data_IF_562244969419
#
_entry.id   IF_562244969419
#
_cell.length_a   1.000
_cell.length_b   1.000
_cell.length_c   1.000
_cell.angle_alpha   90.00
_cell.angle_beta   90.00
_cell.angle_gamma   90.00
#
_symmetry.space_group_name_H-M   'P 1'
#
loop_
_entity.id
_entity.type
_entity.pdbx_description
1 polymer ?
#
# COMPACT_ATOMS: atom_id res chain seq x y z
N UNK A 1 -16.96 1.27 1.39
CA UNK A 1 -16.22 0.80 2.25
C UNK A 1 -15.63 -0.27 1.84
N UNK A 2 -14.61 -0.75 1.90
CA UNK A 2 -14.03 -2.31 1.71
C UNK A 2 -12.86 -1.90 2.77
N UNK A 3 -12.84 -3.80 3.50
CA UNK A 3 -11.98 -3.94 4.34
C UNK A 3 -11.45 -5.23 3.88
N UNK A 4 -10.12 -5.44 4.04
CA UNK A 4 -9.17 -6.42 3.98
C UNK A 4 -8.49 -7.28 4.45
N UNK A 5 -8.14 -8.31 4.73
CA UNK A 5 -6.80 -9.01 5.28
C UNK A 5 -5.71 -9.12 4.30
N UNK A 6 -4.35 -7.95 4.61
CA UNK A 6 -3.22 -7.98 4.02
C UNK A 6 -2.22 -8.87 4.54
N UNK A 7 -1.05 -9.88 3.99
CA UNK A 7 -0.13 -10.08 3.99
C UNK A 7 1.13 -9.58 3.30
N UNK A 8 2.10 -9.68 4.02
CA UNK A 8 3.14 -9.04 3.22
C UNK A 8 3.78 -10.45 2.70
N UNK A 9 3.69 -12.05 2.94
CA UNK A 9 4.14 -12.79 2.80
C UNK A 9 3.03 -14.13 2.97
N UNK A 10 2.87 -14.34 2.09
CA UNK A 10 1.55 -15.58 1.51
C UNK A 10 1.22 -16.57 3.61
N UNK A 11 0.33 -17.15 3.48
CA UNK A 11 0.24 -17.99 4.44
C UNK A 11 0.84 -17.70 6.25
N UNK A 12 1.64 -16.10 5.96
CA UNK A 12 2.04 -15.79 7.47
C UNK A 12 0.52 -16.01 8.01
N UNK A 13 1.40 -15.98 9.32
CA UNK A 13 -0.15 -15.63 10.87
C UNK A 13 -0.12 -14.05 10.89
N UNK A 14 1.42 -13.50 10.57
CA UNK A 14 1.37 -12.11 10.67
C UNK A 14 0.52 -11.31 9.13
N UNK A 15 -0.50 -10.57 9.92
CA UNK A 15 -1.41 -10.14 8.76
C UNK A 15 -1.87 -8.88 9.18
N UNK A 16 -2.05 -7.82 8.31
CA UNK A 16 -2.67 -6.37 8.27
C UNK A 16 -3.93 -6.31 7.95
N UNK A 17 -4.80 -5.60 8.69
CA UNK A 17 -6.07 -5.19 8.00
C UNK A 17 -5.97 -4.13 7.10
N UNK A 18 -6.48 -3.95 6.16
CA UNK A 18 -6.31 -2.61 5.26
C UNK A 18 -7.74 -1.85 4.57
N UNK A 19 -7.54 -0.54 4.64
CA UNK A 19 -8.87 -0.21 4.05
C UNK A 19 -8.68 0.27 2.84
N UNK A 20 -9.40 -0.06 2.09
CA UNK A 20 -9.08 0.54 0.71
C UNK A 20 -10.83 1.43 0.26
N UNK A 21 -11.10 2.87 0.07
CA UNK A 21 -11.61 3.48 -0.27
C UNK A 21 -12.58 3.01 -1.68
N UNK A 22 -13.74 3.46 -2.12
CA UNK A 22 -14.74 2.49 -2.80
C UNK A 22 -14.46 4.01 -4.29
N UNK A 23 -13.03 3.64 -5.08
CA UNK A 23 -12.65 4.10 -5.75
C UNK A 23 -12.42 3.46 -7.19
N UNK A 24 -13.05 3.78 -8.25
CA UNK A 24 -13.11 3.52 -9.46
C UNK A 24 -11.74 2.92 -9.72
N UNK A 25 -10.79 3.44 -9.59
CA UNK A 25 -9.14 3.48 -10.48
C UNK A 25 -8.01 3.45 -9.14
N UNK A 26 -7.74 2.24 -8.49
CA UNK A 26 -6.50 1.88 -7.72
C UNK A 26 -6.62 2.72 -6.67
N UNK A 27 -7.35 2.75 -5.82
CA UNK A 27 -7.74 2.90 -4.51
C UNK A 27 -6.28 2.68 -3.86
N UNK A 28 -5.67 4.30 -3.17
CA UNK A 28 -4.72 4.03 -2.16
C UNK A 28 -5.59 3.01 -1.06
N UNK A 29 -4.49 1.73 -0.40
CA UNK A 29 -5.13 1.69 0.66
C UNK A 29 -4.52 1.90 1.88
N UNK A 30 -5.04 2.18 2.78
CA UNK A 30 -4.81 2.77 3.89
C UNK A 30 -4.15 1.40 5.06
N UNK A 31 -3.29 1.32 5.78
CA UNK A 31 -2.91 0.04 7.09
C UNK A 31 -4.17 0.77 8.03
N UNK A 32 -5.01 -0.27 8.58
CA UNK A 32 -5.38 0.25 10.05
C UNK A 32 -5.21 -0.66 10.98
N UNK A 33 -4.73 -1.68 10.80
CA UNK A 33 -3.99 -2.11 11.85
C UNK A 33 -4.10 -3.77 11.45
N UNK A 34 -4.12 -4.54 12.30
CA UNK A 34 -3.94 -6.22 12.31
C UNK A 34 -5.12 -7.11 12.33
N UNK A 35 -5.95 -6.46 13.63
CA UNK A 35 -7.24 -7.24 14.24
C UNK A 35 -8.71 -6.57 13.63
N UNK A 36 -9.23 -6.88 13.73
CA UNK A 36 -10.86 -6.72 13.16
C UNK A 36 -11.51 -4.99 14.41
N UNK A 37 -11.45 -5.24 15.56
CA UNK A 37 -11.40 -4.23 16.53
C UNK A 37 -10.96 -2.97 15.82
N UNK A 38 -9.61 -2.83 14.99
CA UNK A 38 -8.86 -1.76 14.92
C UNK A 38 -9.54 -1.41 13.51
N UNK A 39 -10.33 -2.26 12.80
CA UNK A 39 -11.34 -1.78 11.69
C UNK A 39 -12.32 -1.20 11.76
N UNK A 40 -12.93 -1.73 12.94
CA UNK A 40 -14.28 -0.53 13.51
C UNK A 40 -14.11 0.27 14.05
N UNK A 41 -12.49 0.57 14.68
CA UNK A 41 -12.56 1.87 15.24
C UNK A 41 -12.17 2.81 14.13
N UNK A 42 -11.08 2.23 13.60
CA UNK A 42 -11.59 3.27 12.11
C UNK A 42 -12.28 3.26 11.37
N UNK A 43 -13.38 2.57 10.90
CA UNK A 43 -14.82 2.57 10.43
C UNK A 43 -16.06 4.02 11.40
N UNK A 44 -15.49 3.88 12.70
CA UNK A 44 -16.21 4.69 13.63
C UNK A 44 -15.84 6.00 13.28
N UNK A 45 -14.54 5.99 13.31
CA UNK A 45 -14.13 7.25 13.03
C UNK A 45 -13.97 8.28 11.65
N UNK A 46 -14.16 7.57 10.40
CA UNK A 46 -14.24 7.93 9.28
C UNK A 46 -16.16 8.46 8.97
N UNK A 47 -16.97 7.70 9.75
CA UNK A 47 -18.41 7.90 10.11
C UNK A 47 -18.79 8.47 10.96
N UNK A 48 -17.59 9.16 11.55
CA UNK A 48 -17.98 10.25 12.96
C UNK A 48 -19.01 9.51 13.76
N UNK A 49 -18.83 8.26 13.75
CA UNK A 49 -19.69 7.23 15.34
C UNK A 49 -18.86 6.86 15.78
N UNK A 50 -19.49 6.18 17.21
CA UNK A 50 -19.23 5.64 18.50
C UNK A 50 -18.71 4.20 18.47
N UNK A 51 -17.34 4.11 18.58
CA UNK A 51 -16.65 2.68 18.50
C UNK A 51 -17.64 1.70 19.03
N UNK A 52 -17.99 2.03 20.26
CA UNK A 52 -18.19 0.92 21.31
C UNK A 52 -19.34 0.35 20.69
N UNK A 53 -20.18 1.11 19.67
CA UNK A 53 -21.45 0.53 19.46
C UNK A 53 -21.20 -0.98 18.82
N UNK A 54 -19.74 -0.84 17.93
CA UNK A 54 -19.59 -1.92 17.25
C UNK A 54 -18.81 -2.97 18.08
N UNK A 55 -18.27 -2.65 19.48
CA UNK A 55 -17.70 -3.77 20.31
C UNK A 55 -17.89 -4.11 21.20
N UNK A 56 -17.87 -5.12 22.25
CA UNK A 56 -18.01 -5.87 23.03
C UNK A 56 -18.49 -4.64 24.29
N UNK A 57 -19.19 -4.44 25.34
CA UNK A 57 -19.62 -3.41 26.33
C UNK A 57 -18.05 -3.62 27.04
N UNK A 58 -17.47 -4.30 27.07
CA UNK A 58 -16.55 -4.43 28.35
C UNK A 58 -15.38 -3.73 27.24
N UNK A 59 -15.05 -3.27 26.31
CA UNK A 59 -13.94 -2.91 25.87
C UNK A 59 -13.29 -1.75 26.08
N UNK A 60 -12.47 -1.77 26.34
CA UNK A 60 -11.51 -0.22 25.99
C UNK A 60 -10.76 0.11 25.02
N UNK A 61 -11.99 0.75 24.31
CA UNK A 61 -11.82 1.65 23.15
C UNK A 61 -10.09 2.27 23.23
N UNK A 62 -9.90 2.87 24.45
CA UNK A 62 -8.62 4.07 24.90
C UNK A 62 -7.48 3.06 24.27
N UNK A 63 -7.72 1.96 24.75
CA UNK A 63 -6.21 1.02 24.47
C UNK A 63 -6.23 0.34 22.84
N UNK A 64 -7.52 -0.13 22.20
CA UNK A 64 -7.69 -0.55 20.83
C UNK A 64 -7.39 0.92 20.42
N UNK A 65 -7.27 1.92 20.43
CA UNK A 65 -6.89 2.94 19.55
C UNK A 65 -5.49 3.20 19.75
N UNK A 66 -4.74 2.58 20.55
CA UNK A 66 -3.49 2.99 20.74
C UNK A 66 -2.58 1.91 20.26
N UNK A 67 -3.02 0.20 20.70
CA UNK A 67 -2.52 -0.75 19.47
C UNK A 67 -2.80 -0.54 18.64
N UNK A 68 -3.52 0.16 17.88
CA UNK A 68 -4.02 0.37 16.57
C UNK A 68 -2.90 1.51 15.77
N UNK A 69 -2.47 2.67 16.54
CA UNK A 69 -1.57 3.12 15.88
C UNK A 69 -0.30 2.68 16.03
N UNK A 70 0.10 1.75 17.29
CA UNK A 70 1.65 1.35 17.42
C UNK A 70 1.70 0.21 15.87
N UNK A 71 0.62 -0.66 15.53
CA UNK A 71 0.61 -1.22 14.28
C UNK A 71 0.67 -0.74 13.23
N UNK A 72 0.15 0.43 13.08
CA UNK A 72 0.51 1.49 12.02
C UNK A 72 1.41 2.51 11.99
N UNK A 73 2.49 2.50 13.14
CA UNK A 73 3.89 3.13 13.16
C UNK A 73 4.41 2.26 12.88
N UNK A 74 4.20 1.38 13.25
CA UNK A 74 5.86 -0.15 13.11
C UNK A 74 5.46 -0.19 11.44
N UNK A 75 4.52 -0.43 10.99
CA UNK A 75 4.33 -0.90 9.48
C UNK A 75 5.09 0.69 8.51
N UNK A 76 5.06 1.65 9.08
CA UNK A 76 5.25 2.99 8.42
C UNK A 76 7.07 2.95 8.21
N UNK A 77 6.89 2.40 9.99
CA UNK A 77 8.90 2.35 9.99
C UNK A 77 9.73 1.29 8.59
N UNK A 78 8.54 0.33 8.99
CA UNK A 78 9.30 -0.74 8.01
C UNK A 78 9.27 -1.03 6.67
N UNK A 79 8.25 -0.13 6.22
CA UNK A 79 7.47 0.00 5.00
C UNK A 79 8.49 0.43 3.88
N UNK A 80 8.99 0.13 2.59
CA UNK A 80 9.62 0.53 1.73
C UNK A 80 9.28 1.05 0.54
N UNK A 81 9.50 1.68 -0.01
CA UNK A 81 8.97 2.67 -1.55
C UNK A 81 8.06 3.62 -1.47
N UNK A 82 7.49 3.67 -2.17
CA UNK A 82 6.41 4.65 -2.28
C UNK A 82 5.42 3.86 -3.43
N UNK A 83 4.67 2.85 -3.21
CA UNK A 83 4.32 1.92 -4.40
C UNK A 83 3.00 2.85 -4.02
N UNK A 84 2.35 2.98 -5.93
CA UNK A 84 1.24 3.79 -5.77
C UNK A 84 -0.16 3.47 -5.14
N UNK A 85 0.05 1.94 -4.56
CA UNK A 85 -1.23 1.41 -3.74
C UNK A 85 -1.00 2.21 -1.92
N UNK A 86 -0.17 2.48 -1.94
CA UNK A 86 0.26 3.29 -0.50
C UNK A 86 0.56 2.27 0.56
N UNK A 87 0.09 0.72 0.41
CA UNK A 87 0.67 -0.16 1.46
C UNK A 87 2.67 0.13 1.39
N UNK A 88 2.79 0.13 0.24
CA UNK A 88 4.44 -0.22 0.51
C UNK A 88 4.92 -1.46 0.33
N UNK A 89 6.08 -1.59 0.37
CA UNK A 89 6.73 -2.85 0.17
C UNK A 89 6.93 -3.44 1.82
N UNK A 90 7.54 -4.88 1.94
CA UNK A 90 7.98 -5.70 2.88
C UNK A 90 8.56 -6.69 1.89
N UNK A 91 10.19 -6.52 2.58
CA UNK A 91 10.99 -7.45 2.29
C UNK A 91 11.94 -7.56 3.14
N UNK A 92 13.12 -8.75 3.59
CA UNK A 92 13.99 -8.86 4.31
C UNK A 92 14.89 -7.94 3.67
N UNK A 93 15.79 -7.30 4.63
CA UNK A 93 16.85 -5.95 3.97
C UNK A 93 18.17 -7.17 5.11
N UNK A 94 19.36 -7.54 4.66
CA UNK A 94 20.10 -7.88 5.70
C UNK A 94 21.60 -7.33 5.18
N UNK A 95 22.22 -6.51 5.67
CA UNK A 95 23.16 -5.49 5.22
C UNK A 95 23.09 -5.26 3.89
N UNK A 96 22.52 -4.34 3.55
CA UNK A 96 21.71 -3.52 2.88
C UNK A 96 21.00 -4.27 1.30
N UNK A 97 21.65 -5.83 1.64
CA UNK A 97 21.09 -6.54 0.79
C UNK A 97 19.43 -6.95 0.84
N UNK A 98 18.36 -6.75 -0.73
CA UNK A 98 17.09 -7.00 -0.49
C UNK A 98 16.45 -6.13 -0.80
N UNK A 99 16.36 -4.79 -1.29
CA UNK A 99 15.86 -3.59 -1.73
C UNK A 99 17.03 -2.49 -2.29
N UNK A 100 16.62 -2.31 -3.67
CA UNK A 100 16.92 -1.37 -4.41
C UNK A 100 15.80 0.00 -4.68
N UNK A 101 15.44 1.12 -4.07
CA UNK A 101 14.54 2.29 -4.91
C UNK A 101 15.01 2.33 -6.60
N UNK A 102 14.30 2.59 -7.11
CA UNK A 102 14.15 2.85 -8.09
C UNK A 102 14.58 4.53 -8.05
N UNK A 103 14.91 5.12 -9.02
CA UNK A 103 15.75 6.00 -9.23
C UNK A 103 14.59 6.93 -9.84
N UNK A 104 13.82 6.49 -10.81
CA UNK A 104 12.69 7.65 -11.03
C UNK A 104 11.08 7.47 -10.17
N UNK A 105 11.20 8.54 -10.68
CA UNK A 105 9.64 9.61 -9.79
C UNK A 105 8.43 8.46 -10.49
N UNK A 106 7.80 8.43 -9.17
CA UNK A 106 6.29 7.23 -9.56
C UNK A 106 5.52 8.27 -10.37
N UNK A 107 5.45 9.21 -10.26
CA UNK A 107 4.59 10.22 -11.37
C UNK A 107 4.78 10.16 -12.83
N UNK A 108 6.66 10.49 -12.90
CA UNK A 108 6.95 10.14 -14.53
C UNK A 108 6.70 8.29 -14.47
N UNK A 109 6.64 7.65 -14.11
CA UNK A 109 6.65 6.45 -14.44
C UNK A 109 4.97 6.67 -14.99
N UNK A 110 3.84 6.75 -13.86
CA UNK A 110 2.52 6.82 -14.14
C UNK A 110 2.61 7.66 -15.44
N UNK A 111 2.85 8.70 -15.87
CA UNK A 111 3.02 9.46 -17.14
C UNK A 111 3.30 8.82 -18.04
N UNK A 112 4.60 8.12 -18.42
CA UNK A 112 4.86 7.38 -19.46
C UNK A 112 4.22 6.25 -19.65
N UNK A 113 3.72 5.32 -18.36
CA UNK A 113 2.68 3.75 -19.20
C UNK A 113 1.43 4.86 -19.29
N UNK A 114 0.64 5.63 -18.93
CA UNK A 114 -0.74 6.48 -19.47
C UNK A 114 -0.33 6.74 -20.98
N UNK A 115 0.69 7.47 -21.49
CA UNK A 115 0.84 7.63 -22.80
C UNK A 115 1.33 6.65 -23.48
N UNK A 116 1.77 5.53 -23.34
CA UNK A 116 1.98 4.11 -23.88
C UNK A 116 0.46 3.52 -24.06
N UNK A 117 -0.23 3.22 -22.97
CA UNK A 117 -1.82 3.20 -23.06
C UNK A 117 -2.54 4.00 -24.57
N UNK A 118 -1.92 4.80 -24.71
CA UNK A 118 -2.99 6.01 -25.48
C UNK A 118 -2.86 5.31 -27.04
N UNK A 119 -4.22 5.26 -27.29
CA UNK A 119 -4.63 4.66 -29.05
C UNK A 119 -3.88 5.59 -29.97
N UNK A 120 -3.46 6.87 -29.29
CA UNK A 120 -3.14 7.70 -30.92
C UNK A 120 -1.39 8.17 -30.38
N UNK A 121 -0.94 7.28 -29.69
CA UNK A 121 0.50 8.02 -29.74
C UNK A 121 1.09 7.34 -30.93
N UNK A 122 2.15 8.43 -31.56
CA UNK A 122 3.12 7.55 -32.12
C UNK A 122 3.46 6.71 -32.34
N UNK A 123 4.38 5.88 -33.18
CA UNK A 123 5.02 4.60 -33.06
C UNK A 123 6.50 4.78 -32.46
N UNK A 124 6.87 6.13 -33.33
CA UNK A 124 8.19 6.43 -33.32
C UNK A 124 8.15 6.99 -31.28
N UNK A 125 7.41 7.35 -30.99
CA UNK A 125 7.53 8.02 -29.34
C UNK A 125 7.22 6.83 -28.45
N UNK A 126 5.81 5.72 -29.20
CA UNK A 126 5.74 4.41 -28.58
C UNK A 126 6.97 4.16 -28.27
N UNK A 127 8.02 4.02 -29.28
CA UNK A 127 9.26 3.09 -29.22
C UNK A 127 10.44 3.77 -28.53
N UNK A 128 10.46 5.14 -28.35
CA UNK A 128 10.96 5.29 -27.55
C UNK A 128 10.59 5.51 -26.28
N UNK A 129 9.49 5.63 -25.61
CA UNK A 129 9.06 5.21 -24.30
C UNK A 129 8.86 3.96 -24.14
N UNK A 130 8.99 2.75 -24.16
CA UNK A 130 9.47 1.12 -24.41
C UNK A 130 10.34 1.06 -23.65
N UNK A 131 11.46 1.47 -25.13
CA UNK A 131 12.82 1.58 -24.53
C UNK A 131 13.23 2.12 -23.01
N UNK A 132 13.10 3.20 -23.01
CA UNK A 132 13.11 3.60 -21.00
C UNK A 132 12.59 2.97 -20.32
N UNK A 133 11.40 2.50 -20.53
CA UNK A 133 10.88 1.31 -19.46
C UNK A 133 11.74 -0.16 -19.58
N UNK A 134 12.28 -0.22 -20.94
CA UNK A 134 12.82 -1.43 -20.35
C UNK A 134 14.10 -1.23 -20.15
N UNK A 135 15.02 -0.06 -19.99
CA UNK A 135 16.20 0.14 -19.31
C UNK A 135 15.23 -0.23 -17.66
N UNK A 136 14.30 -0.06 -17.18
CA UNK A 136 14.27 0.29 -16.23
C UNK A 136 13.94 -1.04 -15.28
N UNK A 137 13.27 -2.07 -16.55
CA UNK A 137 13.33 -3.58 -15.87
C UNK A 137 14.63 -4.30 -16.25
N UNK A 138 15.70 -3.67 -16.70
CA UNK A 138 16.88 -4.16 -17.00
C UNK A 138 17.51 -4.19 -15.43
N UNK A 139 17.47 -2.81 -14.87
CA UNK A 139 17.68 -2.71 -13.62
C UNK A 139 17.36 -3.33 -12.34
N UNK A 140 16.40 -3.95 -12.55
CA UNK A 140 15.49 -4.89 -11.94
C UNK A 140 15.94 -6.18 -11.78
N UNK A 141 16.50 -6.69 -13.66
CA UNK A 141 17.37 -7.64 -13.86
C UNK A 141 18.70 -7.95 -13.34
N UNK A 142 19.37 -6.67 -12.80
CA UNK A 142 20.41 -6.67 -12.80
C UNK A 142 20.75 -7.48 -11.11
N UNK A 143 21.52 -8.43 -10.93
CA UNK A 143 21.92 -8.70 -9.87
C UNK A 143 23.31 -7.71 -8.78
#
# INVERSE_FOLDING_TARGET
>A
LKFSVFRDIPNSDECLIVYAPNDDRFPKIEVVGNRMEHAFVHLAGKTKGVAESYLPKSTDVGTIKQQMKTVCNQRNKKKLGKAPSGAGLWVKVVNDVGYRPISEDAGKIRKTLDLLCSADLDESLRGSKMQWLMELVTFAQVD
#
